data_IF_858072595425
#
_entry.id   IF_858072595425
#
_cell.length_a   1.000
_cell.length_b   1.000
_cell.length_c   1.000
_cell.angle_alpha   90.00
_cell.angle_beta   90.00
_cell.angle_gamma   90.00
#
_symmetry.space_group_name_H-M   'P 1'
#
loop_
_entity.id
_entity.type
_entity.pdbx_description
1 polymer ?
#
# COMPACT_ATOMS: atom_id res chain seq x y z
N UNK A 1 -2.59 7.51 16.38
CA UNK A 1 -2.54 6.62 17.67
C UNK A 1 -2.26 7.03 18.83
N UNK A 2 -1.86 8.93 18.83
CA UNK A 2 -1.03 9.45 20.45
C UNK A 2 0.55 9.03 20.53
N UNK A 3 1.09 8.29 19.36
CA UNK A 3 2.32 7.81 19.74
C UNK A 3 2.28 6.35 20.24
N UNK A 4 0.73 6.14 20.67
CA UNK A 4 1.34 4.39 20.68
C UNK A 4 1.17 3.10 20.36
N UNK A 5 1.82 2.24 20.33
CA UNK A 5 1.86 0.95 20.26
C UNK A 5 3.00 1.66 18.80
N UNK A 6 2.81 0.48 17.63
CA UNK A 6 4.32 0.55 16.90
C UNK A 6 3.38 0.11 15.76
N UNK A 7 4.09 1.23 14.51
CA UNK A 7 3.39 1.45 13.57
C UNK A 7 5.39 0.63 12.22
N UNK A 8 4.50 -0.51 11.82
CA UNK A 8 5.58 -0.29 10.51
C UNK A 8 5.07 0.11 9.19
N UNK A 9 6.32 0.83 8.73
CA UNK A 9 6.27 1.27 7.35
C UNK A 9 7.05 1.10 6.57
N UNK A 10 6.20 -0.15 5.56
CA UNK A 10 6.96 -0.59 4.08
C UNK A 10 6.75 0.35 3.27
N UNK A 11 8.20 0.93 2.32
CA UNK A 11 8.03 1.36 0.90
C UNK A 11 9.42 0.57 0.28
N UNK A 12 8.69 0.16 -1.25
CA UNK A 12 9.42 -0.21 -1.91
C UNK A 12 10.77 0.40 -2.28
N UNK A 13 10.40 1.96 -2.72
CA UNK A 13 11.68 2.89 -3.34
C UNK A 13 12.39 3.25 -2.22
N UNK A 14 13.74 3.02 -2.01
CA UNK A 14 14.85 3.32 -1.01
C UNK A 14 14.77 5.41 -1.45
N UNK A 15 14.48 5.89 -2.14
CA UNK A 15 14.25 7.02 -2.31
C UNK A 15 13.12 7.93 -1.41
N UNK A 16 11.94 7.55 -1.46
CA UNK A 16 10.70 7.80 -1.20
C UNK A 16 10.86 7.22 0.35
N UNK A 17 11.81 6.45 0.85
CA UNK A 17 11.77 6.08 2.30
C UNK A 17 12.34 7.29 3.41
N UNK A 18 13.11 7.91 2.60
CA UNK A 18 13.80 9.15 3.34
C UNK A 18 12.44 10.10 3.99
N UNK A 19 11.23 10.03 3.20
CA UNK A 19 10.17 10.57 3.70
C UNK A 19 10.04 10.45 5.15
N UNK A 20 10.27 9.80 6.00
CA UNK A 20 10.67 9.49 7.36
C UNK A 20 10.67 10.84 7.63
N UNK A 21 11.78 11.79 7.28
CA UNK A 21 12.56 12.94 8.02
C UNK A 21 10.75 13.86 7.99
N UNK A 22 9.88 13.91 7.58
CA UNK A 22 8.35 14.11 8.09
C UNK A 22 7.97 13.97 8.92
N UNK A 23 7.66 12.12 9.58
CA UNK A 23 7.61 11.66 10.75
C UNK A 23 8.23 11.95 12.09
N UNK A 24 9.64 12.49 11.86
CA UNK A 24 10.25 12.54 13.00
C UNK A 24 10.17 14.19 12.96
N UNK A 25 9.98 14.84 12.11
CA UNK A 25 9.58 16.47 12.49
C UNK A 25 8.18 16.79 13.02
N UNK A 26 7.35 16.01 12.91
CA UNK A 26 6.48 15.66 13.39
C UNK A 26 6.19 14.36 14.93
N UNK A 27 7.27 14.75 15.59
CA UNK A 27 7.34 14.28 16.42
C UNK A 27 6.96 12.78 16.77
N UNK A 28 6.98 11.59 15.60
CA UNK A 28 6.26 10.54 15.63
C UNK A 28 7.69 9.47 15.75
N UNK A 29 7.11 8.82 16.83
CA UNK A 29 8.52 8.22 17.75
C UNK A 29 8.48 6.39 17.58
N UNK A 30 7.16 6.39 16.63
CA UNK A 30 6.52 4.93 17.23
C UNK A 30 6.26 4.59 15.62
N UNK A 31 7.16 4.75 14.84
CA UNK A 31 7.52 4.17 13.83
C UNK A 31 8.41 3.43 13.31
N UNK A 32 8.74 2.49 12.48
CA UNK A 32 10.06 1.65 11.98
C UNK A 32 9.60 1.42 10.55
N UNK A 33 10.39 2.26 10.00
CA UNK A 33 10.46 2.60 7.87
C UNK A 33 10.96 1.04 7.50
N UNK A 34 10.62 0.17 6.99
CA UNK A 34 11.58 -0.77 6.10
C UNK A 34 11.41 -0.29 4.78
N UNK A 35 12.61 -1.12 3.81
CA UNK A 35 12.96 -0.87 2.38
C UNK A 35 12.82 -2.45 1.84
N UNK A 36 11.39 -2.43 1.27
CA UNK A 36 11.58 -3.95 0.67
C UNK A 36 10.07 -4.04 -0.19
N UNK A 37 10.18 -5.14 -1.43
CA UNK A 37 8.97 -5.70 -1.98
C UNK A 37 8.02 -5.98 -0.50
N UNK A 38 7.05 -5.61 -0.30
CA UNK A 38 5.55 -5.39 0.44
C UNK A 38 4.91 -7.53 0.27
N UNK A 39 5.46 -7.68 -0.69
CA UNK A 39 4.87 -9.36 -0.98
C UNK A 39 5.74 -10.16 0.15
N UNK A 40 7.05 -9.74 0.60
CA UNK A 40 8.02 -10.93 1.00
C UNK A 40 8.09 -10.18 2.31
N UNK A 41 7.05 -9.14 2.84
CA UNK A 41 6.87 -8.60 4.03
C UNK A 41 6.28 -9.63 5.03
N UNK A 42 5.31 -10.61 5.05
CA UNK A 42 4.94 -11.66 6.09
C UNK A 42 6.07 -13.00 6.28
N UNK A 43 7.34 -12.78 5.39
CA UNK A 43 8.21 -13.70 5.74
C UNK A 43 8.98 -13.36 6.40
N UNK A 44 9.21 -11.99 6.83
CA UNK A 44 10.12 -11.00 8.06
C UNK A 44 9.38 -10.86 9.42
N UNK A 45 8.00 -10.48 9.19
CA UNK A 45 7.33 -10.14 9.90
C UNK A 45 5.83 -10.34 9.95
N UNK A 46 4.77 -10.62 11.01
CA UNK A 46 3.68 -11.70 10.92
C UNK A 46 2.86 -10.75 12.17
N UNK A 47 1.69 -11.38 12.35
CA UNK A 47 1.02 -10.99 13.22
C UNK A 47 0.51 -9.27 14.26
N UNK A 48 0.47 -9.07 12.80
CA UNK A 48 -0.08 -7.24 13.27
C UNK A 48 -1.89 -7.34 13.11
N UNK A 49 -1.85 -6.60 14.30
CA UNK A 49 -3.64 -6.41 14.52
C UNK A 49 -4.25 -5.50 13.16
N UNK A 50 -3.76 -5.15 12.82
CA UNK A 50 -4.08 -4.22 11.56
C UNK A 50 -3.23 -4.16 10.86
N UNK A 51 -3.68 -4.10 9.15
CA UNK A 51 -2.53 -4.10 8.14
C UNK A 51 -3.17 -3.33 7.12
N UNK A 52 -2.96 -1.92 6.85
CA UNK A 52 -3.64 -1.17 5.61
C UNK A 52 -2.06 -1.70 4.75
N UNK A 53 -3.62 -2.06 3.37
CA UNK A 53 -2.81 -2.20 2.03
C UNK A 53 -3.15 -0.89 1.10
N UNK A 54 -2.31 -0.23 1.05
CA UNK A 54 -2.58 1.00 0.23
C UNK A 54 -1.71 1.21 -0.96
N UNK A 55 -2.51 0.39 -1.83
CA UNK A 55 -1.76 -0.54 -3.30
C UNK A 55 -1.39 0.33 -4.29
N UNK A 56 -0.14 -0.04 -5.06
CA UNK A 56 0.41 0.85 -6.13
C UNK A 56 -0.78 0.45 -7.53
N UNK A 57 -1.82 1.95 -8.06
CA UNK A 57 -3.24 1.28 -8.47
C UNK A 57 -2.89 2.61 -10.02
N UNK A 58 -3.46 2.34 -10.91
CA UNK A 58 -3.61 3.13 -12.21
C UNK A 58 -3.58 4.88 -11.83
N UNK A 59 -4.35 4.96 -11.17
CA UNK A 59 -4.61 6.73 -10.67
C UNK A 59 -5.87 7.30 -11.24
N UNK A 60 -6.46 6.57 -11.69
CA UNK A 60 -7.57 7.15 -12.75
C UNK A 60 -8.78 7.92 -11.86
N UNK A 61 -8.53 7.83 -10.83
CA UNK A 61 -9.35 8.45 -9.80
C UNK A 61 -8.75 9.91 -9.30
N UNK A 62 -7.66 9.95 -10.06
CA UNK A 62 -6.95 11.39 -9.79
C UNK A 62 -6.68 12.08 -10.94
N UNK A 63 -7.69 11.87 -12.33
CA UNK A 63 -7.11 12.27 -13.71
C UNK A 63 -7.77 13.80 -14.11
N UNK A 64 -9.24 13.97 -12.51
CA UNK A 64 -9.27 15.52 -12.18
C UNK A 64 -8.18 16.47 -12.09
N UNK A 65 -6.95 15.57 -11.15
CA UNK A 65 -6.13 16.30 -10.59
C UNK A 65 -4.75 16.09 -11.68
N UNK A 66 -4.43 15.20 -12.28
CA UNK A 66 -3.67 15.33 -13.41
C UNK A 66 -4.10 14.54 -14.62
N UNK A 67 -4.30 15.26 -15.61
CA UNK A 67 -5.04 14.96 -16.63
C UNK A 67 -3.93 14.08 -17.55
N UNK A 68 -2.75 13.83 -17.35
CA UNK A 68 -1.47 13.46 -17.87
C UNK A 68 -1.88 11.64 -17.94
N UNK A 69 -2.76 11.16 -16.51
CA UNK A 69 -3.21 9.80 -16.00
C UNK A 69 -3.92 9.25 -17.39
N UNK A 70 -5.07 10.11 -17.70
CA UNK A 70 -5.24 9.96 -19.14
C UNK A 70 -4.95 8.90 -20.58
N UNK A 71 -3.65 9.63 -20.29
CA UNK A 71 -2.82 9.69 -21.74
C UNK A 71 -2.37 8.34 -21.62
N UNK A 72 -1.39 8.12 -20.39
CA UNK A 72 -0.18 7.18 -20.45
C UNK A 72 -0.61 5.57 -20.27
N UNK A 73 -1.78 5.29 -19.62
CA UNK A 73 -2.24 4.15 -19.56
C UNK A 73 -3.41 2.99 -20.65
N UNK A 74 -2.39 1.92 -20.72
CA UNK A 74 -3.28 0.96 -21.46
C UNK A 74 -3.57 -0.34 -20.24
N UNK A 75 -4.89 -0.67 -21.40
CA UNK A 75 -5.57 -1.74 -20.19
C UNK A 75 -4.67 -3.07 -19.75
N UNK A 76 -3.54 -3.39 -20.38
CA UNK A 76 -2.41 -3.90 -19.82
C UNK A 76 -1.64 -3.51 -19.17
N UNK A 77 -1.41 -1.82 -18.53
CA UNK A 77 -1.27 -1.42 -17.27
C UNK A 77 -2.30 -1.71 -15.85
N UNK A 78 -3.39 -1.62 -16.20
CA UNK A 78 -4.58 -1.91 -15.51
C UNK A 78 -4.64 -3.24 -14.93
N UNK A 79 -4.41 -4.42 -16.01
CA UNK A 79 -4.49 -5.73 -15.65
C UNK A 79 -3.17 -5.84 -14.65
N UNK A 80 -2.35 -5.21 -14.93
CA UNK A 80 -0.63 -5.79 -14.40
C UNK A 80 -0.57 -5.22 -13.24
N UNK A 81 -1.14 -4.09 -12.63
CA UNK A 81 -1.78 -3.24 -11.24
C UNK A 81 -2.22 -4.24 -10.40
N UNK A 82 -3.57 -4.66 -11.10
CA UNK A 82 -4.52 -5.77 -10.47
C UNK A 82 -4.04 -7.13 -10.23
N UNK A 83 -3.17 -7.26 -10.90
CA UNK A 83 -2.38 -8.52 -10.09
C UNK A 83 -1.22 -8.07 -9.43
N UNK A 84 -0.78 -7.19 -9.02
CA UNK A 84 0.13 -7.14 -8.34
C UNK A 84 -0.91 -6.77 -6.86
N UNK A 85 -1.63 -5.43 -7.27
CA UNK A 85 -2.48 -5.70 -6.21
C UNK A 85 -2.83 -6.88 -5.12
N UNK A 86 -3.42 -7.85 -5.94
CA UNK A 86 -3.82 -8.46 -5.03
C UNK A 86 -2.83 -9.39 -4.48
N UNK A 87 -1.85 -9.90 -5.44
CA UNK A 87 -0.19 -10.03 -4.51
C UNK A 87 0.00 -9.35 -2.74
N UNK A 88 -0.05 -8.22 -3.19
CA UNK A 88 0.01 -7.15 -2.30
C UNK A 88 -0.49 -6.90 -1.07
N UNK A 89 -2.60 -7.73 -1.07
CA UNK A 89 -3.17 -8.13 -0.72
C UNK A 89 -3.34 -9.14 0.01
N UNK A 90 -2.95 -10.46 -0.34
CA UNK A 90 -2.67 -11.55 -0.03
C UNK A 90 -1.09 -11.61 1.21
N UNK A 91 -0.50 -10.76 0.70
CA UNK A 91 0.45 -10.35 1.85
C UNK A 91 -0.09 -10.14 3.12
N UNK A 92 -0.59 -8.88 2.63
CA UNK A 92 -1.12 -8.31 3.96
C UNK A 92 -2.31 -8.79 4.97
N UNK A 93 -2.89 -10.19 3.82
CA UNK A 93 -3.58 -10.98 4.57
C UNK A 93 -2.86 -12.00 5.56
N UNK A 94 -1.75 -12.12 5.10
CA UNK A 94 -0.51 -13.34 5.73
C UNK A 94 0.15 -12.81 6.91
N UNK A 95 0.67 -11.38 6.98
CA UNK A 95 0.94 -10.34 7.84
C UNK A 95 -0.04 -10.20 9.11
N UNK A 96 -1.41 -10.51 9.04
CA UNK A 96 -2.91 -9.72 9.97
C UNK A 96 -2.47 -11.36 10.22
N UNK A 97 -2.93 -10.77 12.21
CA UNK A 97 -3.26 -12.20 13.00
C UNK A 97 -4.85 -12.78 12.71
N UNK A 98 -4.99 -13.52 13.18
CA UNK A 98 -6.55 -14.36 13.44
C UNK A 98 -7.13 -13.55 13.64
N UNK A 99 -8.49 -12.81 13.36
CA UNK A 99 -9.19 -11.43 13.80
C UNK A 99 -9.14 -10.27 13.64
N UNK A 100 -7.75 -10.06 13.11
CA UNK A 100 -6.88 -8.87 12.62
C UNK A 100 -7.92 -8.24 11.58
N UNK A 101 -7.76 -6.43 11.56
CA UNK A 101 -8.31 -5.72 10.26
C UNK A 101 -7.71 -5.48 9.28
N UNK A 102 -7.87 -5.82 8.03
CA UNK A 102 -7.11 -5.59 6.91
C UNK A 102 -7.81 -4.43 6.28
N UNK A 103 -7.59 -3.27 5.80
CA UNK A 103 -7.89 -2.29 4.55
C UNK A 103 -7.12 -2.35 3.78
N UNK A 104 -7.97 -2.47 2.44
CA UNK A 104 -7.40 -2.14 1.32
C UNK A 104 -7.84 -0.92 0.65
N UNK A 105 -6.83 -0.34 0.18
CA UNK A 105 -7.37 1.13 -0.75
C UNK A 105 -6.57 1.48 -1.97
N UNK A 106 -7.19 2.14 -3.08
CA UNK A 106 -6.42 2.30 -4.08
C UNK A 106 -6.93 3.56 -4.55
N UNK A 107 -6.42 4.62 -5.05
CA UNK A 107 -6.74 5.85 -5.90
C UNK A 107 -7.26 5.45 -6.95
N UNK A 108 -7.77 4.32 -7.42
CA UNK A 108 -8.31 3.98 -9.27
C UNK A 108 -9.71 4.21 -8.49
N UNK A 109 -10.79 4.46 -9.32
CA UNK A 109 -12.06 4.09 -9.98
C UNK A 109 -12.57 3.48 -10.92
N UNK A 110 -11.27 2.27 -11.42
CA UNK A 110 -11.72 1.08 -12.51
C UNK A 110 -12.09 0.00 -11.53
N UNK A 111 -12.89 -0.70 -11.69
CA UNK A 111 -13.57 -2.04 -11.10
C UNK A 111 -12.45 -3.18 -10.81
N UNK A 112 -11.62 -3.34 -11.72
CA UNK A 112 -10.65 -4.03 -12.20
C UNK A 112 -9.71 -4.13 -11.32
N UNK A 113 -9.44 -2.85 -10.41
CA UNK A 113 -8.30 -2.46 -9.28
C UNK A 113 -8.86 -2.49 -8.04
N UNK A 114 -10.41 -2.84 -7.65
CA UNK A 114 -10.95 -2.61 -6.57
C UNK A 114 -11.95 -3.92 -6.56
N UNK A 115 -13.43 -3.65 -7.61
CA UNK A 115 -14.21 -4.74 -6.47
C UNK A 115 -14.16 -6.12 -7.96
N UNK A 116 -12.95 -5.88 -8.71
CA UNK A 116 -12.57 -7.00 -9.83
C UNK A 116 -13.09 -7.99 -9.33
N UNK A 117 -13.88 -8.79 -9.48
CA UNK A 117 -13.99 -10.31 -9.23
C UNK A 117 -12.91 -11.26 -10.82
N UNK A 118 -11.62 -11.70 -9.83
CA UNK A 118 -11.06 -13.25 -11.00
C UNK A 118 -11.98 -14.36 -11.14
#
# INVERSE_FOLDING_TARGET
>A
MRNTGLVMANEANKERAKAWGNAHRHGLNNIVVCVGDGREFPRTMHNFDRVLVDAPCTGTGVIAKDPAVKANKEEKDVLKCSHLQKQLLLAGVDAAKAGGVIVYCTCSVLVEENEGRS
#
